data_IF_506105916514
#
_entry.id   IF_506105916514
#
_cell.length_a   1.000
_cell.length_b   1.000
_cell.length_c   1.000
_cell.angle_alpha   90.00
_cell.angle_beta   90.00
_cell.angle_gamma   90.00
#
_symmetry.space_group_name_H-M   'P 1'
#
loop_
_entity.id
_entity.type
_entity.pdbx_description
1 polymer ?
#
# COMPACT_ATOMS: atom_id res chain seq x y z
N UNK A 1 -6.94 -20.64 -1.88
CA UNK A 1 -7.33 -19.11 -0.89
C UNK A 1 -6.20 -18.84 -0.18
N UNK A 2 -5.26 -19.71 0.04
CA UNK A 2 -4.02 -18.94 0.94
C UNK A 2 -2.78 -18.53 0.90
N UNK A 3 -3.10 -17.45 -0.63
CA UNK A 3 -1.98 -16.67 -1.06
C UNK A 3 -1.79 -15.55 -0.85
N UNK A 4 -3.20 -14.60 -0.14
CA UNK A 4 -3.01 -13.58 1.14
C UNK A 4 -2.25 -13.77 2.29
N UNK A 5 -2.47 -14.48 3.05
CA UNK A 5 -2.06 -14.69 4.07
C UNK A 5 -0.60 -15.18 3.97
N UNK A 6 -0.64 -16.21 3.33
CA UNK A 6 0.81 -16.92 3.09
C UNK A 6 1.81 -15.43 2.50
N UNK A 7 1.38 -14.59 1.59
CA UNK A 7 2.34 -13.55 0.81
C UNK A 7 2.89 -12.36 2.12
N UNK A 8 1.51 -11.90 2.75
CA UNK A 8 1.63 -11.21 3.29
C UNK A 8 2.01 -11.74 5.33
N UNK A 9 2.48 -12.93 5.26
CA UNK A 9 2.62 -13.32 6.45
C UNK A 9 1.86 -13.02 7.50
N UNK A 10 0.74 -13.33 7.20
CA UNK A 10 -0.57 -12.61 8.54
C UNK A 10 -0.67 -13.93 9.32
N UNK A 11 -1.20 -13.52 11.11
CA UNK A 11 -1.62 -14.84 11.36
C UNK A 11 -2.86 -14.50 11.72
N UNK A 12 -3.50 -15.98 11.74
CA UNK A 12 -4.99 -16.02 12.48
C UNK A 12 -5.07 -15.56 14.07
N UNK A 13 -5.66 -14.38 14.63
CA UNK A 13 -5.61 -14.28 15.57
C UNK A 13 -6.72 -15.01 16.61
N UNK A 14 -7.43 -15.46 16.35
CA UNK A 14 -8.97 -16.33 16.91
C UNK A 14 -9.90 -15.85 16.84
N UNK A 15 -10.36 -14.60 15.95
CA UNK A 15 -11.55 -14.48 16.37
C UNK A 15 -12.21 -13.88 14.77
N UNK A 16 -11.29 -14.84 13.57
CA UNK A 16 -12.25 -14.87 12.71
C UNK A 16 -11.08 -13.16 11.33
N UNK A 17 -10.12 -12.86 12.15
CA UNK A 17 -9.27 -11.90 11.28
C UNK A 17 -7.97 -12.06 11.03
N UNK A 18 -7.39 -11.49 10.68
CA UNK A 18 -5.60 -11.80 10.63
C UNK A 18 -4.98 -10.19 10.62
N UNK A 19 -4.02 -10.75 11.76
CA UNK A 19 -2.88 -10.03 12.18
C UNK A 19 -1.57 -9.73 11.60
N UNK A 20 -1.40 -8.46 11.36
CA UNK A 20 0.39 -8.49 10.62
C UNK A 20 1.04 -9.61 11.52
N UNK A 21 1.65 -10.14 10.96
CA UNK A 21 3.49 -10.15 12.08
C UNK A 21 4.69 -10.12 11.82
N UNK A 22 4.84 -8.89 10.88
CA UNK A 22 6.05 -8.19 10.64
C UNK A 22 5.67 -6.95 9.89
N UNK A 23 6.59 -6.53 9.19
CA UNK A 23 6.43 -5.09 8.40
C UNK A 23 5.43 -5.20 6.87
N UNK A 24 5.16 -6.39 7.17
CA UNK A 24 4.09 -6.87 5.16
C UNK A 24 2.66 -7.04 6.30
N UNK A 25 1.37 -6.38 5.61
CA UNK A 25 0.16 -6.13 5.52
C UNK A 25 -0.84 -6.12 4.29
N UNK A 26 -2.13 -6.48 4.73
CA UNK A 26 -3.03 -6.50 3.95
C UNK A 26 -4.37 -5.73 4.56
N UNK A 27 -5.06 -4.43 4.21
CA UNK A 27 -5.78 -4.10 5.03
C UNK A 27 -7.01 -4.08 4.07
N UNK A 28 -8.17 -4.24 4.14
CA UNK A 28 -9.50 -3.86 3.53
C UNK A 28 -10.22 -2.91 4.35
N UNK A 29 -11.16 -2.23 2.97
CA UNK A 29 -12.12 -1.13 4.28
C UNK A 29 -13.53 -1.61 3.90
N UNK A 30 -13.64 -1.79 5.00
CA UNK A 30 -15.36 -2.47 5.13
C UNK A 30 -16.48 -0.99 5.26
N UNK A 31 -17.47 -1.57 5.07
CA UNK A 31 -18.46 -0.73 5.20
C UNK A 31 -19.27 -1.24 6.60
N UNK A 32 -19.60 -0.44 7.59
CA UNK A 32 -19.87 -0.64 9.18
C UNK A 32 -21.18 -1.55 9.40
N UNK A 33 -22.31 -1.57 8.11
CA UNK A 33 -23.49 -1.76 7.87
C UNK A 33 -23.78 -2.86 7.37
N UNK A 34 -22.93 -3.07 6.45
CA UNK A 34 -23.13 -3.99 5.56
C UNK A 34 -22.16 -5.40 5.45
N UNK A 35 -21.12 -4.62 6.15
CA UNK A 35 -19.79 -5.74 6.05
C UNK A 35 -19.27 -5.25 4.60
N UNK A 36 -19.64 -4.97 3.39
CA UNK A 36 -19.10 -4.61 2.04
C UNK A 36 -17.76 -4.19 2.29
N UNK A 37 -16.50 -4.81 1.21
CA UNK A 37 -15.69 -4.86 0.53
C UNK A 37 -15.77 -3.33 0.18
N UNK A 38 -15.31 -2.15 0.65
CA UNK A 38 -14.97 -1.19 -0.65
C UNK A 38 -14.09 -0.49 -0.76
N UNK A 39 -12.64 -1.18 -0.48
CA UNK A 39 -11.49 -0.91 -0.86
C UNK A 39 -10.31 -1.94 -0.29
N UNK A 40 -9.04 -1.97 -0.80
CA UNK A 40 -8.06 -2.51 -0.05
C UNK A 40 -6.82 -2.02 0.07
N UNK A 41 -5.44 -2.59 0.49
CA UNK A 41 -4.61 -2.09 -0.04
C UNK A 41 -3.89 -2.72 0.37
N UNK A 42 -2.13 -3.38 -0.24
CA UNK A 42 -1.21 -3.98 0.52
C UNK A 42 0.35 -3.50 0.73
N UNK A 43 0.70 -3.61 1.87
CA UNK A 43 2.16 -3.38 2.16
C UNK A 43 3.04 -4.69 2.06
N UNK A 44 3.93 -4.21 0.96
CA UNK A 44 5.14 -5.41 1.11
C UNK A 44 6.25 -5.07 0.94
N UNK A 45 7.64 -5.49 1.05
CA UNK A 45 8.95 -5.33 1.09
C UNK A 45 9.76 -5.29 -0.05
N UNK A 46 10.14 -4.53 -0.68
CA UNK A 46 11.17 -3.64 -1.97
C UNK A 46 12.07 -4.02 -1.78
N UNK A 47 12.98 -3.79 -0.33
CA UNK A 47 14.03 -3.93 0.76
C UNK A 47 14.35 -3.73 2.23
N UNK A 48 15.97 -3.38 2.36
CA UNK A 48 15.29 -4.11 4.21
C UNK A 48 15.23 -2.86 4.59
N UNK A 49 14.93 -1.71 3.86
CA UNK A 49 14.63 -0.74 4.30
C UNK A 49 13.68 0.55 3.23
N UNK A 50 13.11 -0.41 2.77
CA UNK A 50 11.60 -0.04 1.53
C UNK A 50 10.51 -0.46 1.80
N UNK A 51 9.36 -0.25 2.41
CA UNK A 51 8.04 -0.58 2.13
C UNK A 51 7.81 -0.67 0.63
N UNK A 52 7.00 -1.10 0.29
CA UNK A 52 6.04 -1.07 -0.70
C UNK A 52 4.62 -1.07 -0.87
N UNK A 53 4.03 0.14 -1.25
CA UNK A 53 2.44 -0.46 -1.49
C UNK A 53 1.96 -0.34 -2.99
N UNK A 54 1.15 -1.73 -2.65
CA UNK A 54 0.62 -2.65 -4.03
C UNK A 54 -0.79 -2.29 -3.47
N UNK A 55 -1.37 -3.35 -4.96
CA UNK A 55 -2.81 -3.11 -5.10
C UNK A 55 -3.68 -2.48 -4.59
N UNK A 56 -3.54 -0.76 -4.52
CA UNK A 56 -4.12 -0.23 -3.68
C UNK A 56 -5.47 0.33 -4.48
N UNK A 57 -7.02 0.14 -4.10
CA UNK A 57 -8.20 0.50 -5.02
C UNK A 57 -9.14 0.55 -4.16
N UNK A 58 -9.85 1.64 -5.04
CA UNK A 58 -11.32 2.12 -3.94
C UNK A 58 -12.16 1.64 -4.92
N UNK A 59 -13.31 0.99 -4.54
CA UNK A 59 -14.56 0.69 -5.29
C UNK A 59 -15.34 2.16 -5.69
N UNK A 60 -15.31 1.81 -7.18
CA UNK A 60 -16.35 2.89 -7.77
C UNK A 60 -16.97 3.70 -7.36
N UNK A 61 -18.04 2.88 -6.90
CA UNK A 61 -19.28 3.86 -6.32
C UNK A 61 -19.10 4.39 -4.86
N UNK A 62 -17.71 3.81 -4.25
CA UNK A 62 -17.43 4.57 -3.03
C UNK A 62 -16.32 5.41 -3.07
N UNK A 63 -16.08 6.00 -4.41
CA UNK A 63 -14.95 7.15 -4.19
C UNK A 63 -15.26 8.56 -3.94
N UNK A 64 -14.29 9.13 -3.33
CA UNK A 64 -14.20 10.59 -3.13
C UNK A 64 -14.79 10.96 -1.23
N UNK A 65 -15.07 9.67 -0.81
CA UNK A 65 -15.04 9.48 0.71
C UNK A 65 -14.05 9.18 1.61
N UNK A 66 -12.76 9.62 0.73
CA UNK A 66 -11.46 9.25 2.08
C UNK A 66 -11.31 8.11 2.13
N UNK A 67 -11.64 7.33 1.62
CA UNK A 67 -11.38 5.92 1.78
C UNK A 67 -9.50 5.22 1.35
N UNK A 68 -9.08 5.86 0.12
CA UNK A 68 -8.00 5.92 -0.14
C UNK A 68 -7.21 6.63 0.29
N UNK A 69 -7.72 7.40 1.01
CA UNK A 69 -6.47 8.32 2.05
C UNK A 69 -6.44 7.53 3.70
N UNK A 70 -7.34 6.61 3.87
CA UNK A 70 -7.29 6.04 5.24
C UNK A 70 -6.64 4.76 4.61
N UNK A 71 -6.63 4.30 3.92
CA UNK A 71 -5.81 2.50 3.56
C UNK A 71 -4.30 3.29 3.19
N UNK A 72 -4.21 4.68 2.45
CA UNK A 72 -2.60 4.98 2.85
C UNK A 72 -2.07 5.26 4.49
N UNK A 73 -2.96 5.97 4.59
CA UNK A 73 -2.57 5.85 6.32
C UNK A 73 -2.35 4.73 7.25
N UNK A 74 -2.83 4.07 7.05
CA UNK A 74 -3.07 2.65 7.23
C UNK A 74 -1.49 2.26 7.00
N UNK A 75 -1.35 1.83 5.83
CA UNK A 75 0.01 1.67 5.80
C UNK A 75 1.22 2.32 5.76
N UNK A 76 1.20 3.91 6.02
CA UNK A 76 2.53 4.50 6.74
C UNK A 76 2.59 4.53 8.05
N UNK A 77 1.56 4.65 9.04
CA UNK A 77 1.54 4.09 10.07
C UNK A 77 1.84 2.94 10.58
N UNK A 78 1.75 1.66 9.90
CA UNK A 78 1.94 0.36 10.29
C UNK A 78 3.45 0.48 10.14
N UNK A 79 3.94 0.73 9.04
CA UNK A 79 5.70 1.15 8.64
C UNK A 79 6.34 1.40 9.70
N UNK A 80 5.72 2.78 10.08
CA UNK A 80 6.25 4.18 11.01
C UNK A 80 6.39 2.93 12.14
N UNK A 81 4.87 2.77 13.32
CA UNK A 81 5.16 1.65 14.15
C UNK A 81 6.09 0.41 14.02
N UNK A 82 5.88 -0.79 12.85
CA UNK A 82 7.19 -1.49 13.37
C UNK A 82 8.58 -0.66 13.24
N UNK A 83 8.66 -0.15 12.08
CA UNK A 83 10.29 0.66 12.18
C UNK A 83 10.51 0.99 13.56
N UNK A 84 9.67 1.97 14.44
CA UNK A 84 10.22 1.82 15.75
C UNK A 84 10.50 1.37 16.76
N UNK A 85 9.25 0.54 16.37
CA UNK A 85 9.70 -1.14 17.89
C UNK A 85 10.75 -2.19 17.57
N UNK A 86 11.14 -2.26 16.58
CA UNK A 86 12.32 -3.09 16.08
C UNK A 86 13.38 -2.78 15.28
N UNK A 87 13.87 -1.96 15.97
CA UNK A 87 15.32 -1.31 15.43
C UNK A 87 16.13 -2.51 15.22
N UNK A 88 16.26 -3.55 15.60
CA UNK A 88 17.09 -4.33 15.84
C UNK A 88 16.27 -5.70 14.63
N UNK A 89 15.48 -5.42 13.82
CA UNK A 89 14.95 -6.56 13.04
C UNK A 89 15.33 -6.36 11.28
N UNK A 90 15.32 -7.66 11.12
CA UNK A 90 15.53 -8.12 9.61
C UNK A 90 14.95 -6.58 8.79
N UNK A 91 14.33 -6.12 9.29
CA UNK A 91 13.65 -4.75 8.21
C UNK A 91 13.55 -3.66 9.40
N UNK A 92 14.09 -2.19 8.94
CA UNK A 92 13.87 -1.33 9.54
C UNK A 92 13.81 -0.14 8.02
N UNK A 93 12.54 -0.03 8.23
CA UNK A 93 11.56 0.85 7.09
C UNK A 93 11.98 2.60 6.98
N UNK A 94 12.86 3.15 6.31
CA UNK A 94 13.51 4.06 6.06
C UNK A 94 12.15 5.05 5.38
N UNK A 95 11.67 4.55 4.48
CA UNK A 95 11.07 5.01 3.08
C UNK A 95 9.66 3.84 2.44
N UNK A 96 8.60 4.45 2.33
CA UNK A 96 7.63 3.96 1.39
C UNK A 96 8.00 4.24 -0.49
N UNK A 97 7.32 3.47 -0.93
CA UNK A 97 7.74 3.63 -2.49
C UNK A 97 6.19 3.29 -3.24
N UNK A 98 5.57 3.45 -4.22
CA UNK A 98 4.56 2.80 -4.72
C UNK A 98 5.45 3.46 -6.63
N UNK A 99 4.15 2.27 -7.27
CA UNK A 99 4.24 2.70 -8.46
C UNK A 99 2.92 2.89 -9.35
N UNK A 100 3.38 3.82 -10.13
CA UNK A 100 1.61 4.23 -11.38
C UNK A 100 1.87 4.65 -12.47
N UNK A 101 1.08 4.65 -13.42
CA UNK A 101 1.03 5.16 -14.84
C UNK A 101 0.50 6.77 -14.79
N UNK A 102 0.75 7.27 -16.45
CA UNK A 102 0.28 8.32 -16.34
C UNK A 102 -1.16 7.98 -16.67
N UNK A 103 -2.30 7.29 -16.51
CA UNK A 103 -3.08 7.34 -16.55
C UNK A 103 -4.06 6.78 -15.17
N UNK A 104 -3.70 6.99 -14.64
CA UNK A 104 -4.02 7.41 -13.13
C UNK A 104 -3.47 8.76 -12.23
N UNK A 105 -3.99 9.75 -13.36
CA UNK A 105 -3.96 11.38 -12.69
C UNK A 105 -4.54 11.51 -11.06
N UNK A 106 -5.88 10.97 -10.62
CA UNK A 106 -6.32 10.64 -9.17
C UNK A 106 -5.57 9.94 -8.12
N UNK A 107 -4.45 9.12 -8.89
CA UNK A 107 -3.42 8.68 -7.88
C UNK A 107 -2.83 9.11 -7.22
N UNK A 108 -1.95 9.40 -8.81
CA UNK A 108 -1.19 10.64 -8.34
C UNK A 108 -1.43 11.87 -7.51
N UNK A 109 -2.42 13.12 -7.69
CA UNK A 109 -2.63 13.26 -6.78
C UNK A 109 -2.80 12.94 -5.40
N UNK A 110 -3.49 12.00 -5.39
CA UNK A 110 -3.48 11.17 -3.70
C UNK A 110 -2.60 11.51 -3.55
N UNK A 111 -0.98 10.90 -4.15
CA UNK A 111 0.54 10.55 -4.08
C UNK A 111 0.85 11.85 -3.51
N UNK A 112 0.94 12.80 -4.09
CA UNK A 112 1.63 14.21 -3.72
C UNK A 112 1.08 15.05 -2.56
N UNK A 113 -0.35 15.05 -2.32
CA UNK A 113 -1.10 15.58 -0.91
C UNK A 113 -0.87 14.17 -0.10
N UNK A 114 0.02 13.21 -0.02
CA UNK A 114 0.65 12.53 1.11
C UNK A 114 1.86 12.82 1.11
N UNK A 115 2.31 13.99 0.58
CA UNK A 115 3.84 14.22 0.41
C UNK A 115 4.65 13.37 -0.08
N UNK A 116 3.89 12.37 -1.02
CA UNK A 116 4.94 11.53 -2.12
C UNK A 116 5.54 12.23 -2.81
N UNK A 117 7.21 12.00 -3.67
CA UNK A 117 7.37 12.88 -4.86
C UNK A 117 8.45 11.80 -5.72
N UNK A 118 8.23 11.90 -7.06
CA UNK A 118 8.54 11.13 -8.19
C UNK A 118 10.12 11.04 -7.85
N UNK A 119 10.41 9.79 -7.69
CA UNK A 119 12.12 9.08 -7.71
C UNK A 119 12.32 8.52 -8.98
N UNK A 120 11.64 8.00 -9.66
CA UNK A 120 11.52 7.30 -10.36
C UNK A 120 10.91 7.39 -11.82
N UNK A 121 11.03 7.36 -12.96
CA UNK A 121 10.25 7.44 -14.02
C UNK A 121 10.83 6.54 -15.22
N UNK A 122 10.50 5.39 -15.39
CA UNK A 122 10.26 4.43 -16.73
C UNK A 122 9.51 4.25 -17.99
N UNK A 123 9.89 3.90 -19.31
CA UNK A 123 8.95 3.71 -20.29
C UNK A 123 8.75 2.43 -20.54
N UNK A 124 7.83 1.58 -20.06
CA UNK A 124 7.44 0.41 -20.11
C UNK A 124 6.02 0.23 -21.77
N UNK A 125 7.11 -0.51 -22.84
CA UNK A 125 6.49 -0.94 -23.95
C UNK A 125 5.21 -1.79 -23.54
N UNK A 126 3.58 -0.95 -24.15
CA UNK A 126 2.58 -2.10 -23.69
C UNK A 126 1.99 -2.24 -25.10
N UNK A 127 2.00 -3.03 -25.76
CA UNK A 127 1.67 -3.22 -26.94
C UNK A 127 2.58 -1.80 -28.39
N UNK A 128 1.79 -1.45 -29.09
CA UNK A 128 2.35 -0.59 -29.77
C UNK A 128 2.45 0.64 -29.49
N UNK A 129 2.47 0.43 -28.18
CA UNK A 129 2.28 2.30 -27.10
C UNK A 129 3.57 2.18 -26.26
N UNK A 130 3.77 3.39 -26.16
CA UNK A 130 5.09 3.32 -24.44
C UNK A 130 4.39 4.12 -23.22
N UNK A 131 4.45 3.88 -22.33
CA UNK A 131 3.07 4.60 -21.06
C UNK A 131 4.33 4.55 -20.34
N UNK A 132 4.66 5.60 -19.76
CA UNK A 132 5.18 6.66 -18.24
C UNK A 132 4.76 5.67 -17.04
N UNK A 133 5.87 4.76 -16.49
CA UNK A 133 5.90 4.78 -15.21
C UNK A 133 6.31 5.29 -13.93
N UNK A 134 5.37 5.70 -13.22
CA UNK A 134 6.31 6.35 -12.23
C UNK A 134 6.54 5.85 -10.44
N UNK A 135 7.56 6.17 -10.29
CA UNK A 135 7.76 5.54 -9.15
C UNK A 135 7.90 6.79 -7.96
N UNK A 136 6.96 6.69 -6.93
CA UNK A 136 6.75 7.74 -6.39
C UNK A 136 7.80 7.00 -4.87
N UNK A 137 8.11 7.85 -3.99
CA UNK A 137 9.09 8.01 -2.48
C UNK A 137 8.50 8.87 -1.58
N UNK A 138 8.47 8.43 -0.42
CA UNK A 138 8.43 9.20 0.86
C UNK A 138 9.25 8.35 1.79
N UNK A 139 9.46 9.53 2.61
CA UNK A 139 10.69 8.99 3.73
C UNK A 139 9.64 8.63 4.85
N UNK A 140 9.93 7.65 5.62
CA UNK A 140 9.40 7.90 6.76
C UNK A 140 9.95 8.18 8.78
#
# INVERSE_FOLDING_TARGET
MARIVEHYELADNGNGEYATTGPKGFWVAVLADSEEIVGYVGLDIKDPTTGEIRRMVTSPSHRRLGIASMLMSTCEEHARKYSHSNSKAKYALKRITLQTTEYQPHARALYARFGFSVVGEERWRYGFRWIRVFTYGKEL
#
